data_IF_045250936519
#
_entry.id   IF_045250936519
#
_cell.length_a   1.000
_cell.length_b   1.000
_cell.length_c   1.000
_cell.angle_alpha   90.00
_cell.angle_beta   90.00
_cell.angle_gamma   90.00
#
_symmetry.space_group_name_H-M   'P 1'
#
loop_
_entity.id
_entity.type
_entity.pdbx_description
1 polymer ?
#
# COMPACT_ATOMS: atom_id res chain seq x y z
N UNK A 1 -2.96 0.91 21.47
CA UNK A 1 -2.40 1.10 20.12
C UNK A 1 -3.32 0.08 19.54
N UNK A 2 -3.39 -1.60 20.16
CA UNK A 2 -3.78 -2.60 18.92
C UNK A 2 -5.30 -2.15 18.76
N UNK A 3 -5.96 -1.52 19.57
CA UNK A 3 -7.72 -1.27 19.20
C UNK A 3 -8.04 -0.07 18.23
N UNK A 4 -6.98 0.54 18.40
CA UNK A 4 -7.52 1.32 16.39
C UNK A 4 -6.61 0.73 15.73
N UNK A 5 -6.05 -0.38 15.24
CA UNK A 5 -5.15 -0.85 14.12
C UNK A 5 -6.31 -1.64 13.46
N UNK A 6 -7.44 -1.98 14.61
CA UNK A 6 -8.52 -3.14 14.43
C UNK A 6 -9.68 -2.29 13.48
N UNK A 7 -9.60 -0.90 13.53
CA UNK A 7 -10.81 -0.33 13.28
C UNK A 7 -10.54 0.27 11.72
N UNK A 8 -9.94 0.29 11.04
CA UNK A 8 -8.77 0.41 9.65
C UNK A 8 -8.48 -0.97 9.35
N UNK A 9 -8.94 -2.00 8.81
CA UNK A 9 -8.43 -3.28 7.97
C UNK A 9 -8.92 -2.92 7.01
N UNK A 10 -7.56 -3.44 6.32
CA UNK A 10 -7.64 -3.50 4.61
C UNK A 10 -7.93 -2.78 4.02
N UNK A 11 -8.02 -1.45 3.83
CA UNK A 11 -8.39 0.22 3.56
C UNK A 11 -9.78 0.52 3.86
N UNK A 12 -10.61 -0.56 4.22
CA UNK A 12 -11.33 -0.36 4.74
C UNK A 12 -12.31 0.24 6.18
N UNK A 13 -13.27 1.20 6.26
CA UNK A 13 -13.81 1.21 7.55
C UNK A 13 -14.67 0.22 8.24
N UNK A 14 -14.07 -0.35 9.39
CA UNK A 14 -14.46 -1.60 10.48
C UNK A 14 -15.52 -0.83 11.22
N UNK A 15 -15.28 0.24 11.77
CA UNK A 15 -16.35 1.21 12.28
C UNK A 15 -16.30 2.79 12.19
N UNK A 16 -17.82 3.09 11.71
CA UNK A 16 -17.74 4.91 11.30
C UNK A 16 -17.88 5.61 12.77
N UNK A 17 -17.91 5.15 13.66
CA UNK A 17 -17.80 6.45 14.76
C UNK A 17 -16.35 6.09 15.10
N UNK A 18 -15.86 5.53 15.30
CA UNK A 18 -13.84 5.35 15.94
C UNK A 18 -13.50 6.17 14.16
N UNK A 19 -13.77 5.65 13.05
CA UNK A 19 -13.03 6.50 12.00
C UNK A 19 -13.32 7.94 11.81
N UNK A 20 -14.80 8.35 12.63
CA UNK A 20 -15.23 10.00 12.29
C UNK A 20 -14.38 10.53 14.04
N UNK A 21 -14.30 9.84 14.50
CA UNK A 21 -13.36 10.52 15.75
C UNK A 21 -12.18 10.78 15.65
N UNK A 22 -11.45 9.32 14.82
CA UNK A 22 -10.34 9.92 14.41
C UNK A 22 -9.69 11.09 13.53
N UNK A 23 -10.64 11.14 12.13
CA UNK A 23 -10.56 12.14 11.63
C UNK A 23 -10.87 13.14 12.35
N UNK A 24 -11.93 13.51 13.05
CA UNK A 24 -11.83 14.59 14.26
C UNK A 24 -10.32 15.53 14.75
N UNK A 25 -9.77 14.12 15.04
CA UNK A 25 -8.32 14.12 15.87
C UNK A 25 -7.42 14.43 14.87
N UNK A 26 -7.16 13.96 13.68
CA UNK A 26 -6.46 14.24 12.50
C UNK A 26 -6.76 16.07 12.12
N UNK A 27 -7.85 16.38 12.15
CA UNK A 27 -8.17 17.64 11.60
C UNK A 27 -8.08 18.80 12.66
N UNK A 28 -8.00 18.30 14.16
CA UNK A 28 -7.48 19.34 14.86
C UNK A 28 -5.95 19.59 15.37
N UNK A 29 -5.80 18.03 14.78
CA UNK A 29 -3.69 18.52 14.88
C UNK A 29 -2.87 19.20 13.72
N UNK A 30 -3.48 19.06 12.44
CA UNK A 30 -3.44 19.86 11.40
C UNK A 30 -3.79 21.26 11.15
N UNK A 31 -5.17 21.63 12.00
CA UNK A 31 -5.52 22.47 11.83
C UNK A 31 -5.64 22.99 13.57
N UNK A 32 -4.67 23.88 14.07
CA UNK A 32 -4.89 24.64 15.57
C UNK A 32 -6.14 25.47 15.25
N UNK A 33 -7.18 25.08 16.39
CA UNK A 33 -8.08 25.94 16.73
C UNK A 33 -8.10 27.38 16.92
N UNK A 34 -7.98 28.30 16.04
CA UNK A 34 -8.40 29.28 16.25
C UNK A 34 -10.00 29.39 16.37
N UNK A 35 -10.64 30.54 16.73
CA UNK A 35 -12.14 30.67 16.59
C UNK A 35 -12.19 31.44 15.44
N UNK A 36 -11.97 31.91 14.72
CA UNK A 36 -12.28 31.61 13.61
C UNK A 36 -11.71 31.12 11.90
N UNK A 37 -11.16 29.45 12.51
CA UNK A 37 -10.35 29.18 11.34
C UNK A 37 -11.53 28.53 10.22
N UNK A 38 -12.00 28.89 9.17
CA UNK A 38 -12.28 28.12 8.40
C UNK A 38 -12.32 26.65 8.34
N UNK A 39 -13.88 26.51 8.20
CA UNK A 39 -13.26 24.22 7.87
C UNK A 39 -12.38 24.04 6.56
N UNK A 40 -11.61 22.85 6.84
CA UNK A 40 -11.03 22.31 5.74
C UNK A 40 -11.52 22.13 4.50
N UNK A 41 -11.01 21.72 3.51
CA UNK A 41 -11.01 21.13 2.41
C UNK A 41 -9.95 19.49 3.01
N UNK A 42 -10.94 18.99 2.20
CA UNK A 42 -9.97 17.62 2.75
C UNK A 42 -10.29 16.41 1.52
N UNK A 43 -9.07 15.72 1.24
CA UNK A 43 -9.04 14.95 0.22
C UNK A 43 -8.53 13.65 0.76
N UNK A 44 -9.38 12.84 0.30
CA UNK A 44 -9.08 11.39 1.49
C UNK A 44 -8.93 9.95 0.24
N UNK A 45 -8.12 9.64 0.39
CA UNK A 45 -7.11 8.28 -0.57
C UNK A 45 -8.06 7.23 -0.31
N UNK A 46 -8.77 6.49 -1.21
CA UNK A 46 -9.55 5.31 -1.07
C UNK A 46 -9.18 4.09 -1.80
N UNK A 47 -8.89 3.01 -1.45
CA UNK A 47 -8.73 1.74 -2.48
C UNK A 47 -9.51 1.67 -3.89
N UNK A 48 -9.23 1.29 -4.65
CA UNK A 48 -10.10 1.15 -5.98
C UNK A 48 -10.82 0.40 -5.93
N UNK A 49 -10.82 -1.16 -5.02
CA UNK A 49 -11.92 -1.43 -4.62
C UNK A 49 -12.72 -1.48 -3.81
N UNK A 50 -13.11 0.23 -3.52
CA UNK A 50 -13.82 0.83 -2.37
C UNK A 50 -15.40 0.33 -3.13
N UNK A 51 -16.50 0.14 -2.52
CA UNK A 51 -17.97 0.34 -3.19
C UNK A 51 -18.59 1.81 -2.77
N UNK A 52 -19.43 2.24 -3.70
CA UNK A 52 -20.27 3.28 -3.61
C UNK A 52 -20.77 3.69 -2.08
N UNK A 53 -21.02 2.30 -1.37
CA UNK A 53 -21.47 2.89 -0.05
C UNK A 53 -20.59 2.99 0.89
N UNK A 54 -19.01 2.71 0.80
CA UNK A 54 -17.79 2.58 1.32
C UNK A 54 -17.54 3.91 0.95
N UNK A 55 -17.39 4.88 0.23
CA UNK A 55 -16.88 6.33 -0.75
C UNK A 55 -18.20 6.89 -0.04
N UNK A 56 -19.58 6.54 0.15
CA UNK A 56 -20.32 7.73 0.52
C UNK A 56 -20.52 7.94 2.34
N UNK A 57 -19.63 6.81 2.90
CA UNK A 57 -19.65 6.74 4.12
C UNK A 57 -18.16 7.75 5.15
N UNK A 58 -17.70 7.35 3.65
CA UNK A 58 -16.18 8.50 4.72
C UNK A 58 -16.29 9.44 4.30
N UNK A 59 -17.06 9.89 3.39
CA UNK A 59 -17.35 11.58 3.03
C UNK A 59 -18.05 12.14 4.25
N UNK A 60 -19.20 11.27 4.57
CA UNK A 60 -20.49 11.78 5.26
C UNK A 60 -19.33 11.83 7.35
N UNK A 61 -18.32 10.61 7.04
CA UNK A 61 -17.67 10.72 8.47
C UNK A 61 -16.65 12.02 8.23
N UNK A 62 -16.43 12.48 7.77
CA UNK A 62 -15.10 13.39 6.93
C UNK A 62 -15.88 15.01 7.40
N UNK A 63 -17.29 14.66 6.74
CA UNK A 63 -18.17 16.00 7.27
C UNK A 63 -18.85 16.45 8.21
N UNK A 64 -18.99 15.52 9.03
CA UNK A 64 -19.24 14.97 10.52
C UNK A 64 -17.75 15.18 11.66
N UNK A 65 -17.30 15.05 10.75
CA UNK A 65 -15.52 15.94 11.34
C UNK A 65 -15.50 17.08 11.24
N UNK A 66 -16.14 17.86 10.13
CA UNK A 66 -16.02 19.03 10.09
C UNK A 66 -15.41 19.67 9.04
N UNK A 67 -14.95 18.92 7.83
CA UNK A 67 -14.52 19.25 6.70
C UNK A 67 -15.99 20.48 6.03
N UNK A 68 -15.50 21.34 5.32
CA UNK A 68 -16.10 22.01 4.25
C UNK A 68 -16.51 21.50 3.17
N UNK A 69 -15.44 21.13 2.13
CA UNK A 69 -16.00 19.88 1.18
C UNK A 69 -14.60 18.67 1.46
N UNK A 70 -15.28 17.40 0.51
CA UNK A 70 -14.18 16.21 0.96
C UNK A 70 -14.26 15.32 -1.01
N UNK A 71 -13.30 15.55 -1.21
CA UNK A 71 -12.64 14.79 -2.21
C UNK A 71 -12.20 13.38 -2.24
N UNK A 72 -12.37 12.25 -3.02
CA UNK A 72 -11.97 11.29 -2.72
C UNK A 72 -10.84 11.08 -4.90
N UNK A 73 -9.91 10.19 -3.90
CA UNK A 73 -8.85 9.99 -5.02
C UNK A 73 -8.52 8.61 -4.80
N UNK A 74 -8.39 7.77 -5.94
CA UNK A 74 -8.05 6.29 -5.53
C UNK A 74 -6.46 6.18 -5.33
N UNK A 75 -5.93 5.21 -4.23
CA UNK A 75 -4.71 5.39 -3.67
C UNK A 75 -3.52 5.17 -5.31
N UNK A 76 -4.02 3.75 -5.98
CA UNK A 76 -2.73 3.95 -7.27
C UNK A 76 -2.81 5.03 -8.05
N UNK A 77 -4.11 5.95 -7.81
CA UNK A 77 -4.10 7.12 -8.77
C UNK A 77 -3.06 8.34 -8.23
N UNK A 78 -3.41 8.29 -6.67
CA UNK A 78 -2.83 9.31 -5.98
C UNK A 78 -1.24 8.96 -5.50
N UNK A 79 -1.03 7.01 -5.44
CA UNK A 79 0.68 7.04 -5.38
C UNK A 79 1.11 7.42 -6.47
N UNK A 80 1.15 7.34 -8.07
CA UNK A 80 1.48 7.59 -9.26
C UNK A 80 1.46 9.01 -9.10
N UNK A 81 0.68 10.30 -9.13
CA UNK A 81 0.90 11.69 -8.84
C UNK A 81 1.91 12.04 -7.51
N UNK A 82 2.05 11.27 -6.57
CA UNK A 82 2.82 11.57 -5.74
C UNK A 82 4.88 11.26 -5.91
N UNK A 83 4.51 9.99 -7.02
CA UNK A 83 5.70 9.26 -7.34
C UNK A 83 6.02 10.14 -8.49
N UNK A 84 5.35 11.08 -9.28
CA UNK A 84 6.03 12.16 -10.20
C UNK A 84 5.24 11.66 -11.64
N UNK A 85 5.12 10.65 -11.59
CA UNK A 85 4.25 9.77 -12.95
C UNK A 85 3.22 11.01 -14.25
N UNK A 86 3.40 10.85 -15.06
CA UNK A 86 2.71 12.25 -16.05
C UNK A 86 1.22 11.47 -16.65
N UNK A 87 0.42 11.53 -14.93
CA UNK A 87 -1.04 11.18 -15.29
C UNK A 87 -1.68 11.35 -16.18
N UNK A 88 -1.88 12.98 -16.53
CA UNK A 88 -2.17 14.17 -17.69
C UNK A 88 -2.12 13.55 -19.27
N UNK A 89 -1.13 12.88 -19.09
CA UNK A 89 -0.46 12.30 -20.56
C UNK A 89 -1.31 11.19 -21.19
N UNK A 90 -1.21 11.51 -22.36
CA UNK A 90 -2.04 10.45 -23.11
C UNK A 90 -1.15 8.94 -23.14
N UNK A 91 0.00 8.69 -22.42
CA UNK A 91 1.11 7.83 -22.52
C UNK A 91 0.45 6.86 -21.56
N UNK A 92 0.63 5.88 -21.24
CA UNK A 92 0.42 4.62 -20.32
C UNK A 92 1.24 4.64 -18.94
N UNK A 93 0.69 4.58 -17.49
CA UNK A 93 1.45 5.00 -16.40
C UNK A 93 0.73 3.82 -15.40
N UNK A 94 1.73 2.93 -15.61
CA UNK A 94 1.79 1.89 -14.87
C UNK A 94 2.31 2.08 -13.01
N UNK A 95 1.99 1.74 -11.79
CA UNK A 95 1.71 1.90 -10.93
C UNK A 95 1.15 0.18 -9.71
N UNK A 96 2.33 0.01 -9.39
CA UNK A 96 1.91 -1.15 -7.80
C UNK A 96 2.49 -0.28 -6.39
N UNK A 97 1.41 -0.27 -5.95
CA UNK A 97 1.29 0.23 -4.37
C UNK A 97 0.83 -0.96 -3.36
N UNK A 98 1.94 -1.13 -3.43
CA UNK A 98 2.25 -2.60 -1.84
C UNK A 98 1.80 -1.65 -0.19
N UNK A 99 0.98 -1.71 -0.16
CA UNK A 99 0.95 -1.02 1.52
C UNK A 99 1.07 -2.15 2.46
N UNK A 100 0.53 -1.99 3.69
CA UNK A 100 0.60 -2.93 4.62
C UNK A 100 -0.28 -3.79 4.24
N UNK A 101 -2.10 -3.71 4.20
CA UNK A 101 -2.97 -4.52 4.20
C UNK A 101 -3.55 -4.62 2.54
N UNK A 102 -3.19 -3.96 1.63
CA UNK A 102 -3.49 -4.05 0.42
C UNK A 102 -2.37 -4.05 -0.67
N UNK A 103 -2.47 -4.34 -1.82
CA UNK A 103 -1.44 -3.91 -2.86
C UNK A 103 -2.67 -3.46 -4.09
N UNK A 104 -2.35 -2.25 -4.42
CA UNK A 104 -3.14 -1.73 -5.57
C UNK A 104 -2.60 -1.73 -7.02
N UNK A 105 -2.93 -1.78 -7.79
CA UNK A 105 -2.64 -2.08 -9.33
C UNK A 105 -3.38 -1.41 -10.24
N UNK A 106 -2.43 0.10 -10.32
CA UNK A 106 -3.22 1.00 -11.32
C UNK A 106 -2.44 1.19 -13.10
N UNK A 107 -3.36 0.95 -13.83
CA UNK A 107 -2.83 1.41 -15.17
C UNK A 107 -3.52 3.05 -15.24
N UNK A 108 -2.42 3.95 -15.30
CA UNK A 108 -3.35 5.45 -15.87
C UNK A 108 -3.18 5.58 -17.14
N UNK A 109 -4.04 6.56 -17.64
CA UNK A 109 -3.88 7.44 -19.11
C UNK A 109 -4.50 8.65 -19.39
N UNK A 110 -4.10 10.01 -19.39
CA UNK A 110 -5.48 11.36 -19.77
C UNK A 110 -6.22 11.38 -18.66
N UNK A 111 -5.55 11.19 -17.55
CA UNK A 111 -6.05 11.34 -15.90
C UNK A 111 -6.93 10.47 -15.53
N UNK A 112 -7.23 9.36 -16.30
CA UNK A 112 -8.21 8.43 -15.72
C UNK A 112 -7.62 6.75 -15.73
N UNK A 113 -8.45 6.01 -14.70
CA UNK A 113 -7.72 4.67 -14.78
C UNK A 113 -8.75 3.94 -15.58
N UNK A 114 -7.55 3.63 -16.63
CA UNK A 114 -7.77 2.21 -17.52
C UNK A 114 -8.28 1.46 -16.88
N UNK A 115 -7.38 0.70 -15.97
CA UNK A 115 -7.18 -0.18 -15.27
C UNK A 115 -6.79 -0.35 -14.21
N UNK A 116 -7.80 -1.39 -12.79
CA UNK A 116 -8.06 -0.87 -11.35
C UNK A 116 -7.70 -2.35 -10.99
N UNK A 117 -6.93 -2.77 -10.21
CA UNK A 117 -6.86 -4.01 -9.08
C UNK A 117 -6.87 -3.59 -8.03
N UNK A 118 -7.25 -4.43 -7.36
CA UNK A 118 -7.29 -4.22 -5.30
C UNK A 118 -6.85 -5.98 -5.19
N UNK A 119 -5.77 -6.44 -4.53
CA UNK A 119 -4.97 -7.77 -3.65
C UNK A 119 -5.03 -7.27 -2.50
N UNK A 120 -6.17 -8.45 -1.48
CA UNK A 120 -5.65 -8.46 0.16
C UNK A 120 -4.73 -8.58 0.20
N UNK A 121 -3.40 -8.57 -0.17
CA UNK A 121 -2.23 -9.12 0.46
C UNK A 121 -1.42 -7.56 0.29
N UNK A 122 -0.41 -7.86 1.48
CA UNK A 122 0.91 -6.30 1.65
C UNK A 122 0.96 -6.64 2.91
N UNK A 123 2.00 -5.67 3.47
CA UNK A 123 3.10 -6.11 4.81
C UNK A 123 2.48 -6.51 6.05
N UNK A 124 1.15 -7.12 6.07
CA UNK A 124 0.57 -7.38 7.02
C UNK A 124 0.37 -9.35 6.59
N UNK A 125 0.41 -9.71 5.60
CA UNK A 125 0.48 -10.81 5.06
C UNK A 125 1.56 -11.39 4.88
N UNK A 126 3.04 -10.37 5.03
CA UNK A 126 4.42 -10.64 4.54
C UNK A 126 4.82 -11.53 6.17
N UNK A 127 3.89 -10.53 7.60
CA UNK A 127 4.29 -10.47 8.77
C UNK A 127 3.65 -11.99 8.81
N UNK A 128 2.47 -12.17 8.26
CA UNK A 128 1.66 -13.27 8.80
C UNK A 128 2.80 -14.89 8.50
N UNK A 129 2.94 -14.60 6.87
CA UNK A 129 3.59 -16.15 6.28
C UNK A 129 5.12 -15.66 7.64
N UNK A 130 5.76 -14.51 8.05
CA UNK A 130 6.81 -15.18 8.55
C UNK A 130 6.71 -15.93 9.90
N UNK A 131 5.69 -15.43 10.45
CA UNK A 131 4.76 -15.71 11.95
C UNK A 131 4.70 -17.71 11.89
N UNK A 132 3.48 -17.71 10.69
CA UNK A 132 3.19 -19.15 10.49
C UNK A 132 4.83 -19.80 9.95
N UNK A 133 5.62 -19.37 9.29
CA UNK A 133 6.47 -20.44 8.99
C UNK A 133 7.70 -20.41 10.44
N UNK A 134 8.11 -19.43 10.66
CA UNK A 134 8.42 -19.77 12.19
C UNK A 134 7.74 -20.66 13.24
N UNK A 135 6.39 -20.37 13.26
CA UNK A 135 5.79 -21.58 13.95
C UNK A 135 6.28 -22.99 13.50
N UNK A 136 6.29 -23.16 12.40
CA UNK A 136 6.25 -24.62 11.52
C UNK A 136 7.62 -24.91 11.90
N UNK A 137 8.50 -24.27 11.35
CA UNK A 137 9.86 -24.79 11.12
C UNK A 137 10.32 -24.81 12.64
N UNK A 138 10.49 -23.51 13.32
CA UNK A 138 11.00 -23.50 14.46
C UNK A 138 10.65 -24.17 15.77
N UNK A 139 8.91 -24.35 16.13
CA UNK A 139 8.69 -24.52 16.62
C UNK A 139 8.33 -23.69 17.94
N UNK A 140 8.47 -22.34 17.58
CA UNK A 140 8.67 -20.71 18.01
C UNK A 140 7.49 -20.23 17.87
N UNK A 141 7.10 -19.32 18.79
CA UNK A 141 5.95 -17.99 18.77
C UNK A 141 6.55 -17.35 18.67
N UNK A 142 6.47 -16.12 17.87
CA UNK A 142 6.90 -14.70 17.94
C UNK A 142 5.35 -13.72 17.55
N UNK A 143 5.29 -12.41 18.00
CA UNK A 143 4.25 -11.22 17.14
C UNK A 143 4.65 -10.52 15.69
N UNK A 144 3.77 -10.02 15.87
CA UNK A 144 3.68 -9.13 14.19
C UNK A 144 4.78 -8.24 14.74
N UNK A 145 5.38 -7.80 15.56
CA UNK A 145 6.07 -6.17 15.69
C UNK A 145 7.38 -7.44 15.51
N UNK A 146 7.95 -8.79 15.96
CA UNK A 146 9.07 -9.38 15.82
C UNK A 146 8.90 -9.60 14.31
N UNK A 147 8.12 -10.55 13.54
CA UNK A 147 8.18 -10.67 11.96
C UNK A 147 7.99 -9.34 11.19
N UNK A 148 7.79 -8.08 11.58
CA UNK A 148 8.19 -7.31 10.87
C UNK A 148 9.31 -6.95 11.28
N UNK A 149 10.22 -6.55 11.76
CA UNK A 149 11.53 -6.27 12.34
C UNK A 149 12.15 -7.79 11.21
N UNK A 150 11.95 -8.64 11.44
CA UNK A 150 12.67 -9.80 10.73
C UNK A 150 12.64 -9.57 8.88
N UNK A 151 11.45 -9.22 8.85
CA UNK A 151 11.05 -8.51 7.32
C UNK A 151 11.87 -7.40 7.34
N UNK A 152 11.87 -6.33 7.69
CA UNK A 152 12.83 -5.27 7.50
C UNK A 152 14.22 -5.43 7.32
N UNK A 153 14.67 -6.37 8.77
CA UNK A 153 15.98 -6.21 8.69
C UNK A 153 16.32 -7.41 7.49
N UNK A 154 16.28 -8.26 7.33
CA UNK A 154 16.42 -9.43 6.41
C UNK A 154 15.71 -9.97 5.23
N UNK A 155 14.55 -9.72 5.42
CA UNK A 155 13.59 -9.42 4.29
C UNK A 155 14.18 -9.94 2.75
N UNK A 156 14.05 -10.89 1.55
CA UNK A 156 13.96 -10.54 0.51
C UNK A 156 13.05 -11.17 -0.32
N UNK A 157 12.55 -10.54 -1.69
CA UNK A 157 11.99 -11.22 -2.65
C UNK A 157 12.60 -11.71 -3.31
N UNK A 158 13.60 -11.98 -3.92
CA UNK A 158 14.24 -12.68 -5.04
C UNK A 158 15.74 -13.64 -4.42
N UNK A 159 15.67 -14.70 -5.17
CA UNK A 159 16.59 -15.60 -4.52
C UNK A 159 18.19 -15.18 -5.09
N UNK A 160 18.93 -15.39 -4.51
CA UNK A 160 20.90 -15.00 -4.90
C UNK A 160 20.63 -14.22 -4.52
N UNK A 161 20.05 -13.57 -3.30
CA UNK A 161 20.24 -12.05 -2.29
C UNK A 161 21.58 -12.88 -1.73
N UNK A 162 22.46 -11.37 -1.30
CA UNK A 162 23.67 -12.06 0.12
C UNK A 162 22.64 -12.63 1.22
N UNK A 163 23.23 -13.58 2.01
CA UNK A 163 22.29 -14.03 2.75
C UNK A 163 22.84 -13.61 4.08
N UNK A 164 21.95 -13.09 4.85
CA UNK A 164 21.73 -12.83 5.98
C UNK A 164 21.28 -13.28 7.02
N UNK A 165 21.52 -13.25 8.18
CA UNK A 165 20.96 -13.59 9.57
C UNK A 165 20.34 -12.74 10.78
N UNK A 166 20.14 -13.07 11.73
CA UNK A 166 19.09 -12.58 12.62
C UNK A 166 19.20 -13.31 13.74
N UNK A 167 19.37 -13.00 15.04
CA UNK A 167 18.73 -13.56 16.28
C UNK A 167 17.80 -12.86 16.58
N UNK A 168 16.61 -13.86 17.04
CA UNK A 168 15.38 -13.20 17.71
C UNK A 168 14.91 -14.51 19.14
N UNK A 169 14.27 -13.55 19.68
CA UNK A 169 13.60 -14.30 21.04
C UNK A 169 12.02 -14.55 20.60
N UNK A 170 11.95 -15.74 20.75
CA UNK A 170 10.24 -16.54 21.29
C UNK A 170 9.95 -17.47 22.10
N UNK A 171 8.78 -17.31 21.80
CA UNK A 171 8.49 -18.84 22.83
C UNK A 171 8.49 -19.96 21.91
N UNK A 172 9.40 -21.09 22.94
CA UNK A 172 9.25 -22.37 22.77
C UNK A 172 8.06 -22.87 22.45
N UNK A 173 7.34 -23.40 21.91
CA UNK A 173 6.07 -24.09 22.07
C UNK A 173 6.15 -25.54 23.08
N UNK A 174 7.53 -25.72 22.59
CA UNK A 174 7.18 -27.33 23.46
C UNK A 174 7.73 -27.13 25.31
N UNK A 175 8.43 -25.99 25.38
CA UNK A 175 9.19 -25.68 26.40
C UNK A 175 8.21 -24.49 27.50
N UNK A 176 7.25 -23.80 26.10
CA UNK A 176 6.53 -22.89 27.05
C UNK A 176 7.05 -21.82 27.20
N UNK A 177 8.75 -22.15 27.28
CA UNK A 177 9.82 -20.98 27.59
C UNK A 177 10.49 -19.63 26.41
N UNK A 178 10.56 -18.25 26.62
CA UNK A 178 11.35 -17.97 25.86
C UNK A 178 12.70 -18.67 25.28
N UNK A 179 13.07 -18.56 24.07
CA UNK A 179 14.42 -18.70 23.54
C UNK A 179 14.84 -18.14 22.50
N UNK A 180 15.90 -18.01 21.98
CA UNK A 180 16.78 -17.15 20.92
C UNK A 180 17.06 -17.96 19.95
N UNK A 181 16.67 -17.68 19.04
CA UNK A 181 17.03 -18.50 17.88
C UNK A 181 17.40 -17.84 16.65
N UNK A 182 17.87 -18.32 15.40
CA UNK A 182 18.47 -17.37 14.54
C UNK A 182 17.70 -17.71 13.00
N UNK A 183 17.10 -16.56 12.60
CA UNK A 183 16.31 -16.67 11.00
C UNK A 183 17.78 -16.30 10.06
N UNK A 184 17.56 -16.96 8.99
CA UNK A 184 18.45 -16.71 7.62
C UNK A 184 17.33 -15.87 6.55
N UNK A 185 17.77 -15.20 5.66
CA UNK A 185 17.42 -14.24 4.52
C UNK A 185 16.43 -15.41 3.82
N UNK A 186 16.62 -16.70 3.38
CA UNK A 186 16.36 -17.47 2.37
C UNK A 186 15.59 -18.53 3.30
N UNK A 187 15.35 -18.26 4.44
CA UNK A 187 13.95 -18.91 5.32
C UNK A 187 12.98 -17.97 5.29
N UNK A 188 12.86 -16.72 4.82
CA UNK A 188 12.22 -15.23 5.33
C UNK A 188 11.95 -15.36 3.58
N UNK A 189 12.65 -15.54 2.71
CA UNK A 189 12.07 -15.64 1.11
C UNK A 189 11.20 -16.83 1.15
N UNK A 190 11.61 -18.29 1.55
CA UNK A 190 10.75 -19.38 1.34
C UNK A 190 9.66 -18.79 2.13
N UNK A 191 9.16 -18.32 3.20
CA UNK A 191 7.84 -17.77 4.03
C UNK A 191 7.05 -17.02 3.31
N UNK A 192 7.55 -16.15 2.66
CA UNK A 192 7.22 -14.80 1.58
C UNK A 192 6.68 -15.65 0.19
N UNK A 193 7.18 -16.51 -0.13
CA UNK A 193 6.66 -16.76 -1.68
C UNK A 193 5.35 -17.11 -2.25
N UNK A 194 4.21 -17.27 -1.44
CA UNK A 194 3.38 -17.27 -1.34
C UNK A 194 2.55 -15.97 -1.61
N UNK A 195 2.71 -14.97 -0.43
CA UNK A 195 2.38 -13.44 -0.57
C UNK A 195 3.11 -12.81 -2.19
N UNK A 196 4.08 -13.21 -2.30
CA UNK A 196 4.56 -12.76 -3.13
C UNK A 196 4.38 -12.93 -5.01
N UNK A 197 4.21 -14.15 -4.88
CA UNK A 197 3.25 -14.71 -6.24
C UNK A 197 1.74 -14.29 -6.38
N UNK A 198 1.28 -14.02 -5.12
CA UNK A 198 -0.33 -13.27 -5.76
C UNK A 198 -0.05 -11.72 -6.00
N UNK A 199 0.97 -11.05 -5.63
CA UNK A 199 0.97 -9.79 -6.27
C UNK A 199 1.66 -9.70 -7.83
N UNK A 200 2.82 -11.01 -8.00
CA UNK A 200 3.39 -11.12 -9.46
C UNK A 200 1.71 -11.36 -10.20
N UNK A 201 1.33 -12.43 -10.09
CA UNK A 201 -0.58 -12.65 -10.87
C UNK A 201 -1.02 -11.48 -10.87
N UNK A 202 -0.96 -10.47 -9.74
CA UNK A 202 -2.09 -9.76 -9.72
C UNK A 202 -1.46 -8.33 -10.96
N UNK A 203 0.01 -8.36 -10.78
CA UNK A 203 0.69 -7.52 -11.99
C UNK A 203 0.39 -7.92 -13.71
N UNK A 204 1.13 -9.26 -13.54
CA UNK A 204 0.61 -10.05 -14.90
C UNK A 204 -0.94 -9.93 -15.28
N UNK A 205 -2.13 -9.93 -14.35
CA UNK A 205 -3.40 -9.73 -14.83
C UNK A 205 -3.39 -8.29 -15.43
N UNK A 206 -3.07 -7.27 -15.00
CA UNK A 206 -3.16 -5.98 -15.30
C UNK A 206 -2.69 -5.98 -16.41
N UNK A 207 -1.24 -6.48 -16.68
CA UNK A 207 -0.60 -6.16 -18.15
C UNK A 207 -1.37 -7.08 -19.39
N UNK A 208 -1.81 -8.06 -19.17
CA UNK A 208 -2.86 -8.53 -19.58
C UNK A 208 -3.94 -7.82 -20.27
N UNK A 209 -5.05 -7.25 -19.43
CA UNK A 209 -5.87 -6.35 -19.84
C UNK A 209 -5.61 -4.92 -20.46
N UNK A 210 -4.32 -4.23 -20.32
CA UNK A 210 -3.52 -3.22 -20.91
C UNK A 210 -4.16 -3.61 -22.20
N UNK A 211 -4.76 -2.01 -22.75
CA UNK A 211 -4.41 -2.15 -24.09
C UNK A 211 -3.45 -1.60 -24.79
N UNK A 212 -3.43 -2.45 -26.55
CA UNK A 212 -1.60 -2.32 -26.86
C UNK A 212 -1.20 -1.11 -27.19
N UNK A 213 -1.95 -0.16 -27.30
CA UNK A 213 -1.60 1.34 -27.11
C UNK A 213 -0.70 1.80 -26.31
N UNK A 214 -0.59 1.54 -24.89
CA UNK A 214 -0.59 1.90 -23.80
C UNK A 214 0.18 0.81 -22.84
N UNK A 215 0.16 -0.49 -23.69
CA UNK A 215 1.77 -1.62 -23.79
C UNK A 215 2.65 -0.94 -24.37
N UNK A 216 2.97 -0.19 -25.11
CA UNK A 216 4.17 0.05 -25.80
C UNK A 216 4.85 0.94 -24.84
N UNK A 217 3.87 2.13 -24.01
CA UNK A 217 4.19 2.81 -23.16
C UNK A 217 5.66 1.78 -22.33
N UNK A 218 4.42 0.85 -21.65
CA UNK A 218 5.25 0.45 -20.30
C UNK A 218 5.76 -0.53 -20.52
N UNK A 219 6.22 -0.71 -21.66
CA UNK A 219 7.29 -1.82 -22.19
C UNK A 219 8.33 -0.88 -22.33
N UNK A 220 8.67 0.21 -22.81
CA UNK A 220 9.25 1.47 -22.68
C UNK A 220 9.80 1.68 -21.38
N UNK A 221 8.72 2.62 -20.52
CA UNK A 221 8.93 3.42 -19.26
C UNK A 221 8.56 2.33 -18.15
N UNK A 222 8.01 1.09 -18.05
CA UNK A 222 7.96 -0.26 -16.81
C UNK A 222 6.99 0.54 -16.28
N UNK A 223 6.99 -0.47 -14.73
CA UNK A 223 5.98 0.24 -13.42
C UNK A 223 6.92 0.86 -12.81
N UNK A 224 5.87 1.50 -11.68
CA UNK A 224 6.67 2.02 -10.89
C UNK A 224 6.41 1.72 -9.54
N UNK A 225 6.99 0.98 -8.52
CA UNK A 225 6.65 0.79 -7.33
C UNK A 225 6.93 1.78 -6.19
N UNK A 226 5.43 1.98 -5.55
CA UNK A 226 5.52 2.23 -4.01
C UNK A 226 4.46 1.92 -3.04
N UNK A 227 4.13 2.26 -2.18
CA UNK A 227 3.86 1.60 -0.41
C UNK A 227 4.97 1.38 -0.24
N UNK A 228 4.72 0.90 1.32
CA UNK A 228 6.01 0.39 2.07
C UNK A 228 6.32 -1.11 2.26
N UNK A 229 5.69 -1.89 1.05
CA UNK A 229 6.00 -2.92 0.70
C UNK A 229 7.00 -3.06 -0.31
N UNK A 230 6.94 -1.85 -0.88
CA UNK A 230 8.01 -1.71 -1.89
C UNK A 230 9.71 -1.66 -1.07
N UNK A 231 10.37 -1.27 -0.15
CA UNK A 231 10.88 -1.48 0.39
C UNK A 231 11.19 -2.68 0.80
N UNK A 232 11.08 -3.96 0.47
CA UNK A 232 11.49 -5.12 0.77
C UNK A 232 12.44 -5.36 -0.18
N UNK A 233 13.50 -5.88 -0.12
CA UNK A 233 14.51 -6.45 -0.49
C UNK A 233 14.55 -6.34 -1.75
N UNK A 234 14.82 -6.61 -2.95
CA UNK A 234 14.62 -7.42 -4.18
C UNK A 234 13.48 -7.66 -4.94
N UNK A 235 12.41 -6.80 -4.29
CA UNK A 235 11.12 -7.04 -4.95
C UNK A 235 11.03 -6.73 -6.28
N UNK A 236 12.15 -5.03 -6.65
CA UNK A 236 11.91 -4.67 -7.82
C UNK A 236 12.96 -5.66 -9.27
N UNK A 237 13.49 -6.89 -8.26
CA UNK A 237 14.01 -7.80 -9.12
C UNK A 237 13.01 -9.14 -9.42
N UNK A 238 12.38 -9.44 -8.45
CA UNK A 238 11.12 -10.01 -8.70
C UNK A 238 10.47 -10.07 -10.15
N UNK A 239 9.58 -9.28 -9.67
CA UNK A 239 9.07 -7.92 -10.72
C UNK A 239 9.35 -7.68 -12.21
N UNK A 240 10.78 -7.75 -12.03
CA UNK A 240 11.44 -7.36 -13.31
C UNK A 240 11.72 -8.83 -14.01
N UNK A 241 12.10 -9.22 -13.24
CA UNK A 241 12.06 -11.51 -13.63
C UNK A 241 10.72 -11.82 -14.72
N UNK A 242 9.43 -11.48 -13.35
CA UNK A 242 8.63 -12.06 -13.72
C UNK A 242 7.87 -11.33 -14.80
N UNK A 243 8.18 -10.61 -15.30
CA UNK A 243 7.15 -9.53 -15.56
C UNK A 243 8.23 -8.92 -17.38
N UNK A 244 8.90 -8.98 -17.41
CA UNK A 244 10.20 -8.78 -18.41
C UNK A 244 10.38 -7.24 -18.65
N UNK A 245 9.67 -6.24 -17.97
CA UNK A 245 9.34 -4.69 -17.95
C UNK A 245 11.01 -4.34 -16.44
N UNK A 246 10.94 -2.89 -16.98
CA UNK A 246 11.79 -2.35 -16.31
C UNK A 246 10.55 -2.24 -14.93
N UNK A 247 11.16 -2.13 -13.68
CA UNK A 247 10.91 -1.78 -12.62
C UNK A 247 11.49 -0.55 -11.63
N UNK A 248 11.02 0.41 -11.27
CA UNK A 248 11.59 1.73 -10.65
C UNK A 248 10.76 1.89 -9.55
N UNK A 249 11.75 1.97 -8.09
CA UNK A 249 11.46 2.09 -7.02
C UNK A 249 10.88 3.34 -6.58
N UNK A 250 10.14 3.92 -6.26
CA UNK A 250 9.84 5.57 -5.88
C UNK A 250 10.75 5.81 -4.79
N UNK A 251 11.59 7.70 -5.44
CA UNK A 251 12.24 8.14 -3.86
C UNK A 251 11.80 7.92 -2.39
N UNK A 252 10.73 8.04 -2.11
CA UNK A 252 9.89 7.69 -1.14
C UNK A 252 9.07 7.53 -0.90
N UNK A 253 8.58 5.58 -1.08
CA UNK A 253 7.95 4.75 -1.80
C UNK A 253 6.59 5.04 -0.40
N UNK A 254 6.78 5.30 0.31
CA UNK A 254 6.12 5.16 1.90
C UNK A 254 4.75 6.73 1.69
N UNK A 255 5.79 7.49 1.05
CA UNK A 255 5.12 8.83 1.35
C UNK A 255 4.09 9.18 0.00
N UNK A 256 4.17 8.30 -1.32
CA UNK A 256 3.91 8.80 -2.30
C UNK A 256 2.19 8.93 -2.21
N UNK A 257 1.40 8.30 -1.57
CA UNK A 257 0.10 8.25 -1.63
C UNK A 257 -0.42 9.96 -1.26
N UNK A 258 0.58 10.01 0.00
CA UNK A 258 -0.17 11.00 0.90
C UNK A 258 0.93 12.67 -0.20
N UNK A 259 1.95 12.29 -0.62
CA UNK A 259 2.45 13.43 -1.73
C UNK A 259 1.51 13.60 -2.28
N UNK A 260 0.81 12.69 -2.87
CA UNK A 260 0.02 12.44 -4.21
C UNK A 260 -1.53 13.30 -4.37
N UNK A 261 -1.63 12.70 -2.91
CA UNK A 261 -2.88 13.40 -2.54
C UNK A 261 -2.87 15.52 -2.17
N UNK A 262 -1.83 15.48 -1.44
CA UNK A 262 -1.52 16.97 -1.38
C UNK A 262 -0.81 17.74 -2.55
N UNK A 263 -0.39 17.43 -3.78
CA UNK A 263 -0.60 18.03 -5.09
C UNK A 263 -1.65 18.27 -5.29
N UNK A 264 -2.76 16.80 -5.80
CA UNK A 264 -4.01 16.77 -6.08
C UNK A 264 -4.79 18.00 -5.42
N UNK A 265 -4.67 18.07 -4.55
CA UNK A 265 -5.09 19.49 -3.58
C UNK A 265 -5.42 20.55 -4.05
N UNK A 266 -3.69 21.00 -3.54
CA UNK A 266 -2.92 22.04 -4.11
C UNK A 266 -3.31 22.50 -5.53
N UNK A 267 -3.50 21.45 -6.41
CA UNK A 267 -3.58 21.70 -8.11
C UNK A 267 -5.07 21.26 -8.53
N UNK A 268 -6.17 21.34 -7.69
CA UNK A 268 -7.25 20.59 -8.13
C UNK A 268 -7.95 20.97 -9.63
N UNK A 269 -7.79 22.29 -9.92
CA UNK A 269 -8.22 22.54 -11.34
C UNK A 269 -7.83 21.57 -12.67
N UNK A 270 -6.17 21.49 -12.39
CA UNK A 270 -5.58 20.29 -13.64
C UNK A 270 -5.50 18.82 -13.23
N UNK A 271 -6.06 18.33 -12.08
CA UNK A 271 -5.90 16.96 -11.58
C UNK A 271 -7.71 16.75 -11.19
N UNK A 272 -8.35 17.74 -12.06
CA UNK A 272 -9.71 17.29 -11.67
C UNK A 272 -10.47 15.88 -11.78
N UNK A 273 -10.08 15.82 -12.96
CA UNK A 273 -10.14 14.32 -13.61
C UNK A 273 -9.58 13.31 -13.07
N UNK A 274 -8.66 13.30 -12.37
CA UNK A 274 -8.40 11.97 -11.79
C UNK A 274 -9.22 12.09 -10.08
N UNK A 275 -9.90 13.18 -9.70
CA UNK A 275 -10.63 12.81 -8.62
C UNK A 275 -12.14 11.94 -8.82
N UNK A 276 -12.42 11.02 -7.57
CA UNK A 276 -13.51 10.91 -7.77
C UNK A 276 -14.88 11.60 -7.64
N UNK A 277 -16.22 11.33 -8.86
CA UNK A 277 -16.91 12.09 -8.64
C UNK A 277 -18.26 11.43 -7.98
N UNK A 278 -18.32 11.69 -6.99
CA UNK A 278 -19.68 10.91 -6.19
C UNK A 278 -20.24 11.73 -6.13
N UNK A 279 -21.52 11.60 -6.94
CA UNK A 279 -22.69 12.52 -6.92
C UNK A 279 -23.65 12.46 -5.91
#
# INVERSE_FOLDING_TARGET
SDVYKRQMKDGVIADFTVTEQMLKQFIRMAHPSHLFAPSPRIIICVPCGSTQVERRAIKESAFAAGASEVFLIEEPMAAAIGAGLPVNEAAGSLVVDIGGGTTEVGLISLGGMVYAGSLRVGGDKFDQAIINYIRRNFGMLIGEPTAEYIKKQIGSAFPGSEMLEIEVKGRNIAEGVPRTFTVHSNEVLEALTEPLNQIVVAVKNALEKTPPELGADIAEHGLMLTGGGALLRDIDLLLKEETGLPVHVAEEPLNCVVKGCGIALENMEKLRTCLLYTS
#
